data_IF_992751733642
#
_entry.id   IF_992751733642
#
_cell.length_a   1.000
_cell.length_b   1.000
_cell.length_c   1.000
_cell.angle_alpha   90.00
_cell.angle_beta   90.00
_cell.angle_gamma   90.00
#
_symmetry.space_group_name_H-M   'P 1'
#
loop_
_entity.id
_entity.type
_entity.pdbx_description
1 polymer ?
#
# COMPACT_ATOMS: atom_id res chain seq x y z
N UNK A 1 17.68 -8.62 -16.65
CA UNK A 1 17.22 -7.61 -17.75
C UNK A 1 16.22 -7.56 -16.87
N UNK A 2 15.63 -8.04 -16.15
CA UNK A 2 14.13 -7.18 -15.11
C UNK A 2 14.67 -6.48 -14.28
N UNK A 3 15.83 -6.04 -13.82
CA UNK A 3 16.60 -4.83 -12.69
C UNK A 3 15.77 -3.93 -13.15
N UNK A 4 15.71 -2.67 -14.13
CA UNK A 4 15.09 -1.44 -13.99
C UNK A 4 13.48 -1.76 -13.79
N UNK A 5 12.39 -2.34 -14.28
CA UNK A 5 11.25 -2.78 -14.05
C UNK A 5 11.18 -2.92 -12.35
N UNK A 6 11.68 -4.17 -12.14
CA UNK A 6 11.87 -4.65 -10.38
C UNK A 6 11.59 -3.53 -9.59
N UNK A 7 12.85 -2.78 -9.52
CA UNK A 7 13.09 -1.42 -9.05
C UNK A 7 12.35 -0.45 -9.17
N UNK A 8 11.86 -0.14 -10.71
CA UNK A 8 11.37 1.11 -10.54
C UNK A 8 9.45 1.13 -10.17
N UNK A 9 9.18 -0.30 -10.31
CA UNK A 9 7.50 -0.72 -10.28
C UNK A 9 7.93 -0.46 -9.07
N UNK A 10 9.04 -0.90 -7.75
CA UNK A 10 9.08 -1.34 -6.32
C UNK A 10 9.01 0.29 -5.55
N UNK A 11 9.89 1.15 -6.29
CA UNK A 11 10.08 2.55 -6.02
C UNK A 11 8.35 3.45 -6.29
N UNK A 12 7.89 3.08 -7.13
CA UNK A 12 6.38 4.09 -7.66
C UNK A 12 6.01 3.52 -6.27
N UNK A 13 5.05 2.14 -6.37
CA UNK A 13 4.63 1.51 -4.97
C UNK A 13 4.61 1.91 -4.26
N UNK A 14 5.72 2.06 -2.90
CA UNK A 14 6.61 2.92 -1.94
C UNK A 14 5.94 4.03 -1.87
N UNK A 15 6.37 4.65 -2.81
CA UNK A 15 5.84 6.17 -3.06
C UNK A 15 4.25 6.58 -2.95
N UNK A 16 3.53 5.61 -3.70
CA UNK A 16 2.10 5.64 -3.89
C UNK A 16 1.66 5.62 -2.54
N UNK A 17 2.62 4.69 -1.44
CA UNK A 17 1.82 4.02 -0.05
C UNK A 17 2.77 5.42 0.85
N UNK A 18 3.25 6.15 0.64
CA UNK A 18 3.73 7.30 1.38
C UNK A 18 2.57 8.55 0.95
N UNK A 19 2.39 8.38 -0.52
CA UNK A 19 1.62 9.52 -0.87
C UNK A 19 -0.10 9.13 -0.46
N UNK A 20 -0.72 8.09 -0.10
CA UNK A 20 -1.60 7.50 0.79
C UNK A 20 -1.10 7.22 1.93
N UNK A 21 -0.43 7.36 3.03
CA UNK A 21 0.00 7.82 4.54
C UNK A 21 -0.21 9.05 4.50
N UNK A 22 0.29 10.04 3.95
CA UNK A 22 0.09 11.39 3.85
C UNK A 22 -1.13 11.90 3.73
N UNK A 23 -1.96 11.41 2.39
CA UNK A 23 -3.15 11.76 2.67
C UNK A 23 -4.40 11.60 3.87
N UNK A 24 -3.97 10.64 4.59
CA UNK A 24 -4.75 9.95 5.63
C UNK A 24 -4.71 11.02 6.69
N UNK A 25 -2.92 11.73 6.95
CA UNK A 25 -2.56 12.62 7.88
C UNK A 25 -3.00 13.55 7.59
N UNK A 26 -3.71 14.37 6.14
CA UNK A 26 -3.40 15.02 5.87
C UNK A 26 -5.21 15.68 5.51
N UNK A 27 -5.61 14.74 5.32
CA UNK A 27 -7.11 14.78 4.69
C UNK A 27 -8.05 13.27 4.82
N UNK A 28 -8.13 13.40 6.35
CA UNK A 28 -8.56 11.47 6.47
C UNK A 28 -9.84 11.40 6.43
N UNK A 29 -10.85 12.23 6.36
CA UNK A 29 -12.19 11.98 6.26
C UNK A 29 -12.38 11.76 4.69
N UNK A 30 -11.68 12.44 3.78
CA UNK A 30 -11.53 12.30 2.49
C UNK A 30 -11.04 10.34 2.18
N UNK A 31 -9.69 10.43 2.78
CA UNK A 31 -9.32 9.57 2.35
C UNK A 31 -9.94 7.83 3.11
N UNK A 32 -10.64 8.34 4.11
CA UNK A 32 -11.57 7.08 4.12
C UNK A 32 -12.78 7.22 3.48
N UNK A 33 -13.43 7.73 2.51
CA UNK A 33 -14.26 7.95 1.60
C UNK A 33 -13.21 7.20 0.39
N UNK A 34 -12.52 7.49 0.67
CA UNK A 34 -11.80 6.93 -1.01
C UNK A 34 -11.32 5.67 -0.79
N UNK A 35 -11.18 5.10 0.62
CA UNK A 35 -10.64 4.16 0.35
C UNK A 35 -12.29 2.82 0.96
N UNK A 36 -13.02 3.77 0.94
CA UNK A 36 -14.35 3.10 0.69
C UNK A 36 -15.04 2.48 2.08
N UNK A 37 -14.68 3.26 2.69
CA UNK A 37 -15.14 3.10 4.54
C UNK A 37 -15.09 4.36 4.93
N UNK A 38 -16.73 4.96 4.69
CA UNK A 38 -16.92 6.66 5.37
C UNK A 38 -16.71 6.48 6.84
N UNK A 39 -15.83 7.30 7.14
CA UNK A 39 -15.65 7.52 8.79
C UNK A 39 -16.41 8.75 8.92
N UNK A 40 -16.65 8.60 10.49
CA UNK A 40 -17.16 9.80 11.53
C UNK A 40 -16.11 10.92 11.61
N UNK A 41 -16.65 12.16 12.54
CA UNK A 41 -15.66 12.78 13.03
C UNK A 41 -14.41 12.72 13.89
N UNK A 42 -14.47 11.20 14.01
CA UNK A 42 -13.04 11.06 14.69
C UNK A 42 -12.19 10.40 14.10
N UNK A 43 -11.01 11.16 14.00
CA UNK A 43 -9.91 11.12 12.74
C UNK A 43 -8.74 10.51 13.74
N UNK A 44 -8.54 10.39 14.72
CA UNK A 44 -7.36 10.03 15.69
C UNK A 44 -6.96 8.52 14.81
N UNK A 45 -7.84 7.19 14.91
CA UNK A 45 -7.49 6.11 13.74
C UNK A 45 -7.44 6.43 12.64
N UNK A 46 -7.84 7.37 11.91
CA UNK A 46 -7.45 7.39 10.37
C UNK A 46 -6.01 7.99 10.27
N UNK A 47 -5.34 8.98 11.24
CA UNK A 47 -3.78 9.11 11.66
C UNK A 47 -3.40 8.22 11.75
N UNK A 48 -3.55 6.94 12.50
CA UNK A 48 -2.77 5.70 12.82
C UNK A 48 -2.94 5.10 11.56
N UNK A 49 -4.03 4.99 10.93
CA UNK A 49 -3.62 4.00 9.74
C UNK A 49 -2.54 5.31 8.68
N UNK A 50 -2.69 6.26 8.87
CA UNK A 50 -2.11 7.15 7.73
C UNK A 50 -0.33 7.22 8.41
N UNK A 51 -0.05 7.12 9.31
CA UNK A 51 1.56 7.00 10.12
C UNK A 51 1.90 5.73 9.44
N UNK A 52 0.76 4.54 9.58
CA UNK A 52 1.38 3.27 9.17
C UNK A 52 1.82 3.06 7.78
N UNK A 53 0.36 2.92 6.94
CA UNK A 53 1.37 3.76 5.72
C UNK A 53 2.65 4.40 5.30
N UNK A 54 2.54 5.42 5.61
CA UNK A 54 3.36 6.79 5.36
C UNK A 54 4.91 5.62 6.04
N UNK A 55 5.25 5.15 7.02
CA UNK A 55 6.14 4.14 7.62
C UNK A 55 7.03 3.74 6.31
N UNK A 56 5.28 2.33 6.17
CA UNK A 56 6.07 1.76 5.32
C UNK A 56 6.33 1.73 3.64
N UNK A 57 5.88 2.76 3.40
CA UNK A 57 6.71 3.34 2.23
C UNK A 57 7.66 3.80 2.18
N UNK A 58 8.12 4.73 3.52
CA UNK A 58 9.56 5.43 3.61
C UNK A 58 10.76 3.88 3.84
N UNK A 59 10.11 2.94 4.81
CA UNK A 59 10.64 1.49 4.57
C UNK A 59 11.37 0.74 3.52
N UNK A 60 10.09 0.68 2.75
CA UNK A 60 10.32 0.19 1.25
C UNK A 60 11.56 0.85 0.37
N UNK A 61 11.81 2.37 0.65
CA UNK A 61 12.37 3.16 -0.25
C UNK A 61 14.01 2.66 0.67
N UNK A 62 13.94 2.94 1.82
CA UNK A 62 15.23 2.39 2.33
C UNK A 62 15.35 1.03 2.30
N UNK A 63 15.15 0.02 2.38
CA UNK A 63 15.62 -1.32 2.16
C UNK A 63 15.82 -1.79 0.50
N UNK A 64 15.20 -0.61 -0.26
CA UNK A 64 15.50 -0.75 -1.84
C UNK A 64 16.89 -0.02 -1.98
N UNK A 65 17.09 1.00 -1.59
CA UNK A 65 18.58 1.92 -1.30
C UNK A 65 19.59 1.42 -0.66
N UNK A 66 19.24 1.10 0.73
CA UNK A 66 20.48 0.32 1.35
C UNK A 66 20.55 -0.98 1.52
N UNK A 67 19.56 -1.80 1.66
CA UNK A 67 19.54 -3.34 1.71
C UNK A 67 19.87 -4.39 0.86
N UNK A 68 19.10 -3.71 -0.82
CA UNK A 68 18.91 -4.34 -2.27
C UNK A 68 17.74 -4.51 -2.06
N UNK A 69 17.47 -5.52 -3.44
CA UNK A 69 16.62 -6.13 -3.84
C UNK A 69 15.68 -7.18 -3.16
N UNK A 70 16.16 -8.49 -2.51
CA UNK A 70 15.88 -9.13 -1.62
C UNK A 70 15.34 -9.05 -0.28
N UNK A 71 15.86 -7.88 -0.14
CA UNK A 71 14.84 -6.98 1.12
C UNK A 71 14.01 -6.46 0.80
N UNK A 72 13.98 -5.77 -0.08
CA UNK A 72 12.95 -5.09 -0.68
C UNK A 72 11.93 -5.77 -1.07
N UNK A 73 12.22 -7.30 -1.36
CA UNK A 73 11.17 -8.23 -2.40
C UNK A 73 10.29 -8.80 -1.32
N UNK A 74 11.29 -9.17 0.04
CA UNK A 74 10.19 -9.73 1.64
C UNK A 74 9.35 -8.72 2.04
N UNK A 75 9.96 -7.50 2.27
CA UNK A 75 8.83 -6.30 2.57
C UNK A 75 7.75 -6.19 1.64
N UNK A 76 7.66 -6.39 0.23
CA UNK A 76 6.27 -6.12 -0.76
C UNK A 76 5.76 -7.50 -0.52
N UNK A 77 6.09 -7.99 -0.21
CA UNK A 77 5.24 -9.99 -0.08
C UNK A 77 4.55 -9.77 1.19
N UNK A 78 4.92 -9.39 2.34
CA UNK A 78 4.33 -9.14 3.25
C UNK A 78 3.95 -8.03 3.58
N UNK A 79 3.91 -6.67 3.18
CA UNK A 79 2.91 -5.56 2.80
C UNK A 79 1.80 -5.66 2.08
N UNK A 80 1.97 -6.60 0.75
CA UNK A 80 0.72 -7.19 0.09
C UNK A 80 -0.50 -7.87 1.03
N UNK A 81 -0.15 -8.49 2.40
CA UNK A 81 -1.44 -8.25 3.34
C UNK A 81 -2.03 -7.11 3.53
N UNK A 82 -1.75 -6.17 3.48
CA UNK A 82 -2.56 -4.72 3.77
C UNK A 82 -3.89 -4.89 2.73
N UNK A 83 -3.50 -4.96 1.36
CA UNK A 83 -4.59 -4.35 0.30
C UNK A 83 -4.89 -5.45 0.53
N UNK A 84 -5.01 -7.02 0.95
CA UNK A 84 -5.73 -7.96 0.91
C UNK A 84 -7.37 -7.56 1.62
N UNK A 85 -6.24 -7.29 3.08
CA UNK A 85 -7.44 -7.20 4.19
C UNK A 85 -8.06 -6.08 4.02
N UNK A 86 -7.35 -5.15 3.68
CA UNK A 86 -8.55 -3.85 2.62
C UNK A 86 -9.32 -4.44 1.66
N UNK A 87 -9.43 -5.07 1.01
CA UNK A 87 -10.38 -5.90 0.21
C UNK A 87 -11.59 -6.29 0.82
N UNK A 88 -11.00 -7.22 1.48
CA UNK A 88 -11.84 -7.67 2.71
C UNK A 88 -12.66 -6.64 4.57
N UNK A 89 -12.00 -5.62 4.27
CA UNK A 89 -12.58 -4.88 5.11
C UNK A 89 -13.65 -3.84 4.60
N UNK A 90 -13.16 -3.60 3.34
CA UNK A 90 -14.25 -2.79 2.27
C UNK A 90 -15.44 -3.88 2.11
N UNK A 91 -15.21 -4.75 1.83
CA UNK A 91 -16.79 -5.52 1.47
C UNK A 91 -17.09 -5.81 2.82
N UNK A 92 -16.49 -6.27 3.50
CA UNK A 92 -17.49 -6.41 5.56
C UNK A 92 -18.03 -5.39 5.72
N UNK A 93 -17.60 -4.34 5.52
CA UNK A 93 -18.23 -2.81 6.39
C UNK A 93 -18.98 -2.32 4.55
N UNK A 94 -19.61 -3.01 3.99
CA UNK A 94 -20.58 -2.11 2.94
C UNK A 94 -20.18 -1.23 1.69
N UNK A 95 -18.90 -1.46 1.78
CA UNK A 95 -18.46 -0.72 0.64
C UNK A 95 -18.74 -1.05 -0.88
N UNK A 96 -18.06 -0.20 -1.68
CA UNK A 96 -18.58 -1.02 -3.04
C UNK A 96 -17.53 -2.07 -3.30
N UNK A 97 -18.08 -2.87 -4.14
CA UNK A 97 -16.91 -3.92 -5.15
C UNK A 97 -16.71 -3.38 -5.98
N UNK A 98 -16.80 -2.58 -6.71
CA UNK A 98 -15.61 -1.84 -7.56
C UNK A 98 -14.23 -0.91 -6.88
N UNK A 99 -14.41 -0.55 -5.32
CA UNK A 99 -13.66 0.18 -4.80
C UNK A 99 -12.35 -1.42 -4.15
N UNK A 100 -13.21 -2.11 -3.45
CA UNK A 100 -12.99 -3.73 -2.88
C UNK A 100 -11.56 -3.93 -4.14
N UNK A 101 -12.26 -4.87 -5.20
CA UNK A 101 -11.86 -5.52 -6.21
C UNK A 101 -10.58 -4.18 -7.38
N UNK A 102 -11.18 -3.11 -7.63
CA UNK A 102 -10.43 -2.69 -8.48
C UNK A 102 -9.59 -1.66 -7.68
N UNK A 103 -9.11 -1.37 -6.91
CA UNK A 103 -8.31 -0.56 -6.18
C UNK A 103 -7.71 -1.69 -5.02
N UNK A 104 -8.06 -2.07 -4.23
CA UNK A 104 -7.55 -2.92 -3.16
C UNK A 104 -7.05 -4.15 -3.32
N UNK A 105 -7.83 -5.19 -4.07
CA UNK A 105 -7.03 -6.80 -4.28
C UNK A 105 -6.24 -5.95 -5.99
N UNK A 106 -6.73 -5.13 -6.54
CA UNK A 106 -5.95 -4.99 -7.87
C UNK A 106 -4.35 -4.22 -7.31
N UNK A 107 -4.52 -3.91 -6.15
CA UNK A 107 -3.00 -3.11 -5.39
C UNK A 107 -2.68 -4.76 -5.15
N UNK A 108 -2.90 -5.15 -4.35
CA UNK A 108 -2.45 -6.44 -3.58
C UNK A 108 -1.70 -7.58 -4.61
N UNK A 109 -2.27 -7.42 -5.59
CA UNK A 109 -2.10 -8.00 -6.87
C UNK A 109 -0.93 -7.64 -7.47
N UNK A 110 -0.57 -6.25 -7.73
CA UNK A 110 0.47 -5.73 -8.23
C UNK A 110 1.31 -5.35 -7.24
N UNK A 111 1.44 -5.26 -6.17
CA UNK A 111 2.67 -5.30 -5.05
C UNK A 111 3.55 -6.99 -5.03
N UNK A 112 2.35 -8.32 -5.43
CA UNK A 112 2.78 -9.34 -5.53
C UNK A 112 3.67 -9.48 -6.73
N UNK A 113 3.09 -8.98 -8.06
CA UNK A 113 4.02 -8.52 -8.94
C UNK A 113 5.14 -8.09 -9.04
N UNK A 114 5.53 -7.19 -7.83
CA UNK A 114 6.60 -6.05 -7.78
C UNK A 114 7.38 -7.10 -6.83
N UNK A 115 6.95 -7.94 -5.79
CA UNK A 115 7.23 -8.91 -5.09
C UNK A 115 8.42 -10.19 -5.72
N UNK A 116 8.11 -10.71 -6.49
CA UNK A 116 8.16 -11.89 -7.27
C UNK A 116 8.87 -10.98 -8.23
N UNK A 117 9.02 -9.90 -9.28
CA UNK A 117 10.14 -9.26 -10.02
C UNK A 117 11.21 -8.52 -9.13
N UNK A 118 11.23 -8.35 -8.09
CA UNK A 118 12.56 -8.59 -7.01
C UNK A 118 13.47 -9.26 -6.48
N UNK A 119 12.79 -10.56 -6.51
CA UNK A 119 13.10 -11.73 -6.42
C UNK A 119 13.85 -12.31 -7.78
N UNK A 120 13.83 -11.54 -8.44
CA UNK A 120 14.16 -12.32 -10.12
C UNK A 120 15.20 -11.36 -10.65
N UNK A 121 16.05 -10.09 -9.39
CA UNK A 121 16.59 -9.43 -10.06
C UNK A 121 18.18 -10.12 -9.31
#
# INVERSE_FOLDING_TARGET
MFTAIAYGLAIVLNLFVVFIGARFLLQPIASAAGYGVAAGTDVAYLHIKGIRDLSYGILGLALLAFAGAQAGAWMMLVVALNPLADTVIVLRNGGSKAVAYGVHFATAVTVLISSALLFLV
#
